data_IF_390253396069
#
_entry.id   IF_390253396069
#
_cell.length_a   1.000
_cell.length_b   1.000
_cell.length_c   1.000
_cell.angle_alpha   90.00
_cell.angle_beta   90.00
_cell.angle_gamma   90.00
#
_symmetry.space_group_name_H-M   'P 1'
#
loop_
_entity.id
_entity.type
_entity.pdbx_description
1 polymer ?
#
# COMPACT_ATOMS: atom_id res chain seq x y z
N UNK A 1 11.46 -11.41 -49.38
CA UNK A 1 11.09 -11.96 -48.29
C UNK A 1 11.38 -10.50 -47.85
N UNK A 2 10.25 -9.96 -47.04
CA UNK A 2 11.34 -8.59 -45.91
C UNK A 2 11.37 -8.83 -44.67
N UNK A 3 12.57 -8.63 -44.29
CA UNK A 3 12.60 -9.29 -43.14
C UNK A 3 12.51 -7.71 -42.34
N UNK A 4 11.51 -7.93 -41.13
CA UNK A 4 11.57 -7.43 -40.44
C UNK A 4 12.32 -7.03 -39.41
N UNK A 5 12.68 -6.04 -38.69
CA UNK A 5 13.71 -6.14 -37.89
C UNK A 5 12.88 -5.72 -36.12
N UNK A 6 13.27 -6.10 -35.30
CA UNK A 6 12.57 -6.19 -33.99
C UNK A 6 12.53 -4.63 -33.50
N UNK A 7 11.27 -4.43 -32.76
CA UNK A 7 11.39 -3.01 -32.03
C UNK A 7 12.09 -3.07 -31.02
N UNK A 8 13.20 -1.60 -31.37
CA UNK A 8 14.13 -0.80 -29.93
C UNK A 8 13.65 -1.05 -29.26
N UNK A 9 14.16 -1.45 -27.78
CA UNK A 9 13.80 -1.88 -26.43
C UNK A 9 14.13 -0.25 -25.79
N UNK A 10 13.35 0.55 -25.91
CA UNK A 10 13.46 1.86 -24.95
C UNK A 10 13.50 1.91 -23.78
N UNK A 11 14.97 3.21 -23.71
CA UNK A 11 15.35 3.00 -22.03
C UNK A 11 14.31 3.21 -21.22
N UNK A 12 14.11 3.12 -20.07
CA UNK A 12 12.93 3.44 -19.11
C UNK A 12 13.65 5.11 -18.46
N UNK A 13 13.07 6.05 -18.74
CA UNK A 13 12.94 7.62 -18.50
C UNK A 13 13.46 7.74 -17.08
N UNK A 14 14.63 8.76 -16.82
CA UNK A 14 15.30 9.30 -15.72
C UNK A 14 13.98 10.00 -14.96
N UNK A 15 12.67 10.16 -15.15
CA UNK A 15 11.11 10.98 -14.61
C UNK A 15 11.26 9.56 -13.23
N UNK A 16 11.35 8.15 -13.26
CA UNK A 16 11.08 7.54 -11.79
C UNK A 16 11.82 7.51 -10.91
N UNK A 17 12.68 8.21 -10.76
CA UNK A 17 13.56 8.20 -9.58
C UNK A 17 13.28 9.35 -9.12
N UNK A 18 13.08 10.21 -9.64
CA UNK A 18 12.87 11.79 -9.46
C UNK A 18 11.60 11.68 -8.34
N UNK A 19 10.56 11.00 -9.04
CA UNK A 19 9.30 11.14 -8.27
C UNK A 19 9.67 10.19 -6.88
N UNK A 20 10.29 9.14 -6.75
CA UNK A 20 10.09 8.28 -5.54
C UNK A 20 11.32 9.34 -4.68
N UNK A 21 12.10 9.88 -4.95
CA UNK A 21 12.69 11.03 -4.16
C UNK A 21 11.94 12.56 -3.55
N UNK A 22 10.74 12.64 -4.16
CA UNK A 22 9.85 13.50 -4.01
C UNK A 22 8.96 13.30 -3.10
N UNK A 23 8.41 11.41 -3.06
CA UNK A 23 7.63 10.70 -2.77
C UNK A 23 7.89 10.23 -0.89
N UNK A 24 9.37 10.78 -0.89
CA UNK A 24 9.98 10.58 0.21
C UNK A 24 10.14 11.77 1.15
N UNK A 25 10.32 12.85 0.41
CA UNK A 25 10.40 14.40 1.09
C UNK A 25 9.17 14.80 1.52
N UNK A 26 7.94 14.25 0.41
CA UNK A 26 6.55 14.81 0.88
C UNK A 26 6.33 13.66 2.38
N UNK A 27 6.56 12.23 2.39
CA UNK A 27 6.48 11.47 3.29
C UNK A 27 7.19 11.71 4.68
N UNK A 28 8.51 12.30 4.84
CA UNK A 28 9.36 13.23 5.71
C UNK A 28 8.70 14.66 6.26
N UNK A 29 7.61 15.05 5.23
CA UNK A 29 7.32 16.09 5.81
C UNK A 29 5.82 16.10 6.55
N UNK A 30 5.08 15.01 6.31
CA UNK A 30 4.22 14.79 6.53
C UNK A 30 4.37 13.78 7.74
N UNK A 31 5.72 14.02 8.71
CA UNK A 31 6.02 12.88 9.87
C UNK A 31 5.95 11.40 9.75
N UNK A 32 5.71 10.91 8.59
CA UNK A 32 5.50 9.28 8.04
C UNK A 32 7.74 8.78 8.37
N UNK A 33 8.04 9.38 9.15
CA UNK A 33 9.79 8.94 8.87
C UNK A 33 10.25 7.74 9.16
N UNK A 34 9.34 6.82 10.30
CA UNK A 34 9.68 5.17 10.59
C UNK A 34 9.03 4.50 9.43
N UNK A 35 8.44 4.62 8.34
CA UNK A 35 8.47 3.85 7.29
C UNK A 35 9.15 4.54 5.79
N UNK A 36 9.60 5.84 5.80
CA UNK A 36 10.91 6.01 5.11
C UNK A 36 11.85 5.66 5.38
N UNK A 37 12.46 5.50 6.89
CA UNK A 37 13.65 4.67 7.35
C UNK A 37 13.38 2.99 6.82
N UNK A 38 12.22 2.46 6.39
CA UNK A 38 12.05 0.92 6.16
C UNK A 38 12.44 1.05 4.89
N UNK A 39 11.81 2.03 3.98
CA UNK A 39 12.14 2.32 2.68
C UNK A 39 13.89 1.92 2.00
N UNK A 40 14.22 3.55 3.04
CA UNK A 40 15.86 3.32 2.75
C UNK A 40 16.48 1.85 3.17
N UNK A 41 16.16 0.87 3.69
CA UNK A 41 16.75 0.03 4.27
C UNK A 41 16.75 -1.27 2.86
N UNK A 42 15.92 -0.94 2.08
CA UNK A 42 15.46 -2.09 0.83
C UNK A 42 16.57 -1.85 0.17
N UNK A 43 16.96 -2.96 -1.01
CA UNK A 43 17.84 -3.76 -1.90
C UNK A 43 17.69 -2.57 -2.94
N UNK A 44 18.03 -2.57 -3.98
CA UNK A 44 17.77 -1.62 -5.00
C UNK A 44 16.72 -2.29 -5.91
N UNK A 45 16.69 -3.33 -6.53
CA UNK A 45 15.96 -4.31 -6.77
C UNK A 45 14.45 -4.19 -6.60
N UNK A 46 14.44 -4.12 -5.39
CA UNK A 46 13.08 -4.11 -4.54
C UNK A 46 12.25 -2.21 -4.99
N UNK A 47 13.46 -1.55 -4.51
CA UNK A 47 13.05 0.02 -5.00
C UNK A 47 12.48 0.22 -6.23
N UNK A 48 13.68 0.02 -7.18
CA UNK A 48 12.97 0.10 -8.28
C UNK A 48 11.67 -0.61 -8.85
N UNK A 49 11.55 -1.78 -8.37
CA UNK A 49 9.93 -2.09 -8.80
C UNK A 49 9.22 -0.82 -8.47
N UNK A 50 9.45 -0.94 -6.92
CA UNK A 50 8.50 0.22 -6.56
C UNK A 50 8.43 1.82 -6.80
N UNK A 51 9.53 1.82 -7.19
CA UNK A 51 9.43 3.14 -7.93
C UNK A 51 8.70 3.48 -9.49
N UNK A 52 8.34 2.46 -9.89
CA UNK A 52 7.25 2.99 -11.04
C UNK A 52 5.84 3.15 -10.99
N UNK A 53 5.06 2.15 -10.45
CA UNK A 53 3.47 2.99 -9.89
C UNK A 53 3.32 2.12 -8.59
N UNK A 54 3.26 2.50 -7.57
CA UNK A 54 2.86 2.31 -6.12
C UNK A 54 2.07 3.53 -5.32
N UNK A 55 1.24 2.61 -4.38
CA UNK A 55 0.13 3.58 -3.87
C UNK A 55 1.19 2.56 -2.28
N UNK A 56 1.40 3.35 -1.46
CA UNK A 56 1.39 3.50 -0.31
C UNK A 56 0.99 3.38 0.81
N UNK A 57 0.36 2.39 1.82
CA UNK A 57 -0.39 2.52 2.94
C UNK A 57 0.34 2.61 4.27
N UNK A 58 0.99 3.80 4.82
CA UNK A 58 2.02 4.14 5.29
C UNK A 58 1.20 4.32 6.93
N UNK A 59 1.39 2.72 7.93
CA UNK A 59 1.35 3.06 9.65
C UNK A 59 2.05 4.30 10.09
N UNK A 60 1.48 5.14 10.52
CA UNK A 60 1.57 6.22 11.41
C UNK A 60 2.52 5.97 12.72
N UNK A 61 4.09 6.41 13.00
CA UNK A 61 4.99 6.21 13.47
C UNK A 61 4.95 5.21 14.78
N UNK A 62 3.68 5.83 15.14
CA UNK A 62 3.41 5.34 16.73
C UNK A 62 3.03 3.74 16.70
N UNK A 63 2.79 3.42 15.53
CA UNK A 63 1.49 2.33 15.42
C UNK A 63 3.12 1.32 14.56
N UNK A 64 3.97 1.81 14.05
CA UNK A 64 5.44 0.97 13.54
C UNK A 64 6.01 0.96 14.72
N UNK A 65 6.32 1.93 15.41
CA UNK A 65 6.95 1.59 17.07
C UNK A 65 6.89 0.64 17.82
N UNK A 66 5.81 0.20 17.77
CA UNK A 66 5.00 -1.40 18.18
C UNK A 66 5.25 -2.54 17.24
N UNK A 67 5.09 -2.51 16.22
CA UNK A 67 5.20 -3.54 15.54
C UNK A 67 6.84 -4.13 15.20
N UNK A 68 6.94 -5.22 15.79
CA UNK A 68 8.19 -5.99 15.50
C UNK A 68 8.24 -6.77 13.74
N UNK A 69 9.28 -6.09 13.26
CA UNK A 69 9.54 -6.41 12.03
C UNK A 69 10.76 -7.28 12.17
N UNK A 70 10.87 -8.19 12.08
CA UNK A 70 12.20 -9.19 11.46
C UNK A 70 13.07 -8.68 10.33
N UNK A 71 14.39 -8.10 10.40
CA UNK A 71 14.91 -7.97 9.20
C UNK A 71 15.02 -8.98 7.74
N UNK A 72 14.73 -9.69 7.98
CA UNK A 72 14.15 -11.03 6.95
C UNK A 72 12.90 -10.83 6.23
N UNK A 73 12.08 -10.11 6.56
CA UNK A 73 10.71 -9.80 6.60
C UNK A 73 10.46 -8.71 5.96
N UNK A 74 11.31 -7.37 5.95
CA UNK A 74 11.26 -6.20 5.63
C UNK A 74 10.53 -5.61 4.23
N UNK A 75 11.30 -6.47 3.58
CA UNK A 75 10.39 -6.37 2.40
C UNK A 75 9.35 -7.33 1.95
N UNK A 76 8.63 -8.49 3.19
CA UNK A 76 7.07 -8.98 2.79
C UNK A 76 6.32 -7.47 3.34
N UNK A 77 7.27 -6.65 4.48
CA UNK A 77 6.32 -5.97 5.13
C UNK A 77 6.08 -4.28 4.14
N UNK A 78 7.09 -3.90 3.45
CA UNK A 78 6.83 -3.11 2.40
C UNK A 78 5.81 -3.48 1.63
N UNK A 79 6.04 -4.63 0.74
CA UNK A 79 4.95 -5.06 0.23
C UNK A 79 3.19 -5.21 0.71
N UNK A 80 2.99 -5.76 1.92
CA UNK A 80 1.58 -5.85 2.62
C UNK A 80 1.06 -4.63 2.80
N UNK A 81 1.97 -2.88 2.52
CA UNK A 81 1.55 -1.84 2.62
C UNK A 81 1.47 -1.17 1.46
N UNK A 82 1.60 -1.93 -0.01
CA UNK A 82 1.68 -1.07 -0.99
C UNK A 82 1.01 -2.10 -2.07
N UNK A 83 0.19 -1.49 -3.22
CA UNK A 83 -0.43 -1.90 -4.10
C UNK A 83 0.34 -1.42 -5.43
N UNK A 84 0.39 -2.63 -6.82
CA UNK A 84 0.78 -1.72 -7.90
C UNK A 84 0.09 -1.56 -8.70
N UNK A 85 -0.70 -0.33 -8.23
CA UNK A 85 -1.70 0.56 -8.81
C UNK A 85 -1.55 2.13 -7.89
N UNK A 86 -1.57 3.18 -8.95
CA UNK A 86 -1.49 4.57 -8.31
C UNK A 86 -2.68 5.53 -7.69
N UNK A 87 -3.59 5.12 -7.01
CA UNK A 87 -5.06 5.45 -6.13
C UNK A 87 -4.85 6.71 -5.30
N UNK A 88 -5.23 7.41 -6.21
CA UNK A 88 -5.48 8.54 -4.56
C UNK A 88 -6.73 8.33 -4.01
N UNK A 89 -6.79 9.41 -2.94
CA UNK A 89 -8.19 8.89 -1.88
C UNK A 89 -9.38 9.13 -2.60
N UNK A 90 -9.47 9.75 -3.93
CA UNK A 90 -11.07 10.05 -4.07
C UNK A 90 -11.81 8.76 -5.29
N UNK A 91 -9.99 8.15 -5.55
CA UNK A 91 -10.71 6.78 -6.09
C UNK A 91 -11.02 5.25 -5.17
N UNK A 92 -10.32 5.53 -4.24
CA UNK A 92 -10.58 4.45 -3.10
C UNK A 92 -11.98 4.90 -2.33
N UNK A 93 -12.50 6.37 -1.97
CA UNK A 93 -13.46 6.43 -1.53
C UNK A 93 -14.89 6.20 -2.66
N UNK A 94 -14.62 6.38 -3.82
CA UNK A 94 -15.47 5.74 -4.79
C UNK A 94 -16.10 4.12 -4.83
N UNK A 95 -14.83 3.10 -5.02
CA UNK A 95 -14.83 2.17 -4.78
C UNK A 95 -15.79 1.62 -4.29
N UNK A 96 -16.92 0.21 -4.62
CA UNK A 96 -17.83 -0.60 -3.49
C UNK A 96 -16.70 -0.98 -2.48
N UNK A 97 -17.43 -0.97 -1.15
CA UNK A 97 -17.50 -1.95 0.14
C UNK A 97 -17.42 -3.01 -0.64
N UNK A 98 -16.05 -3.74 0.27
CA UNK A 98 -15.88 -5.06 -0.49
C UNK A 98 -15.11 -5.49 -1.78
N UNK A 99 -14.73 -4.10 -2.48
CA UNK A 99 -13.74 -4.38 -3.74
C UNK A 99 -12.26 -4.77 -2.93
N UNK A 100 -11.70 -5.70 -3.92
CA UNK A 100 -10.98 -6.63 -3.67
C UNK A 100 -9.55 -6.10 -4.77
N UNK A 101 -8.39 -5.28 -4.61
CA UNK A 101 -7.53 -4.48 -5.01
C UNK A 101 -6.42 -5.86 -5.18
N UNK A 102 -5.52 -6.27 -6.28
CA UNK A 102 -4.22 -6.88 -6.65
C UNK A 102 -3.17 -6.25 -5.63
N UNK A 103 -2.89 -6.93 -4.72
CA UNK A 103 -1.49 -6.45 -4.49
C UNK A 103 -0.07 -6.55 -4.95
N UNK A 104 1.08 -6.40 -4.63
CA UNK A 104 2.31 -6.84 -4.77
C UNK A 104 2.83 -8.55 -4.67
N UNK A 105 2.24 -8.64 -3.20
CA UNK A 105 2.19 -10.37 -2.53
C UNK A 105 0.14 -10.99 -3.56
N UNK A 106 0.36 -12.48 -3.17
CA UNK A 106 -0.37 -13.14 -3.80
C UNK A 106 -2.15 -12.78 -3.09
N UNK A 107 -2.07 -11.89 -2.14
CA UNK A 107 -3.29 -11.53 -1.59
C UNK A 107 -3.64 -10.16 -2.25
N UNK A 108 -5.26 -10.34 -1.59
CA UNK A 108 -5.77 -8.60 -1.93
C UNK A 108 -5.85 -7.93 -1.05
N UNK A 109 -5.96 -6.72 -1.37
CA UNK A 109 -6.46 -5.53 -0.32
C UNK A 109 -7.84 -5.36 -0.41
N UNK A 110 -8.39 -5.18 0.93
CA UNK A 110 -10.19 -5.36 0.77
C UNK A 110 -9.82 -3.55 0.87
N UNK A 111 -10.76 -2.90 0.26
CA UNK A 111 -11.43 -1.72 0.57
C UNK A 111 -12.81 -1.54 1.54
N UNK A 112 -13.00 -0.78 2.57
CA UNK A 112 -14.54 -1.06 3.16
C UNK A 112 -14.42 0.42 3.52
N UNK A 113 -16.00 0.98 4.13
CA UNK A 113 -16.11 2.20 4.22
C UNK A 113 -17.11 2.12 5.52
N UNK A 114 -17.03 3.13 6.07
CA UNK A 114 -17.94 3.46 7.09
C UNK A 114 -17.99 5.14 7.52
N UNK A 115 -19.53 5.19 7.03
CA UNK A 115 -19.44 6.71 6.45
C UNK A 115 -18.55 7.22 5.74
N UNK A 116 -18.07 8.29 6.36
CA UNK A 116 -16.79 9.37 5.63
C UNK A 116 -14.78 8.53 5.79
N UNK A 117 -14.98 7.44 6.83
CA UNK A 117 -14.15 6.99 6.93
C UNK A 117 -14.09 5.39 5.80
N UNK A 118 -12.61 5.64 5.00
CA UNK A 118 -12.27 4.40 3.77
C UNK A 118 -11.05 3.80 4.75
N UNK A 119 -11.54 2.37 4.75
CA UNK A 119 -10.73 1.50 5.24
C UNK A 119 -9.58 0.66 3.99
N UNK A 120 -8.89 -0.04 4.53
CA UNK A 120 -7.89 -0.85 3.87
C UNK A 120 -7.29 -1.99 4.76
N UNK A 121 -8.06 -3.23 4.35
CA UNK A 121 -7.63 -4.24 5.51
C UNK A 121 -7.78 -3.99 6.81
N UNK A 122 -8.57 -3.34 6.73
CA UNK A 122 -9.33 -2.65 8.19
C UNK A 122 -8.08 -1.67 9.14
N UNK A 123 -7.39 -1.33 8.70
CA UNK A 123 -6.80 -0.20 9.30
C UNK A 123 -6.98 0.79 8.30
N UNK A 124 -7.91 2.10 8.83
CA UNK A 124 -8.54 3.19 8.55
C UNK A 124 -6.95 4.38 7.38
N UNK A 125 -7.78 5.02 6.71
CA UNK A 125 -6.99 5.72 6.34
C UNK A 125 -7.07 7.36 7.14
N UNK A 126 -6.43 7.68 7.65
CA UNK A 126 -6.41 9.05 8.68
C UNK A 126 -5.30 10.18 7.84
N UNK A 127 -4.70 10.11 7.13
CA UNK A 127 -4.25 11.14 5.65
C UNK A 127 -4.24 10.49 4.76
N UNK A 128 -5.24 11.54 4.08
CA UNK A 128 -5.30 11.12 2.21
C UNK A 128 -4.26 11.84 1.67
N UNK A 129 -3.83 11.33 0.75
CA UNK A 129 -2.62 12.13 -0.31
C UNK A 129 -1.36 12.98 0.07
N UNK A 130 -0.86 12.12 0.97
CA UNK A 130 0.46 12.27 1.43
C UNK A 130 1.44 12.83 0.56
N UNK A 131 1.45 12.01 -0.55
CA UNK A 131 2.71 12.14 -1.80
C UNK A 131 1.98 12.84 -2.65
N UNK A 132 2.60 13.99 -3.53
CA UNK A 132 2.12 14.70 -4.86
C UNK A 132 2.14 13.97 -6.01
N UNK A 133 2.78 12.93 -6.14
CA UNK A 133 3.51 12.25 -6.90
C UNK A 133 2.58 11.57 -7.50
N UNK A 134 2.35 11.39 -9.10
CA UNK A 134 1.11 11.09 -9.67
C UNK A 134 1.49 9.56 -9.95
N UNK A 135 2.81 8.73 -9.83
CA UNK A 135 3.17 7.57 -10.33
C UNK A 135 3.39 6.77 -8.59
N UNK A 136 3.23 7.51 -7.81
CA UNK A 136 3.95 7.20 -6.20
C UNK A 136 2.38 8.16 -5.46
N UNK A 137 1.59 7.27 -4.67
CA UNK A 137 0.88 7.84 -4.18
C UNK A 137 0.82 6.87 -3.10
N UNK A 138 0.82 7.69 -2.01
CA UNK A 138 0.93 7.71 -0.65
C UNK A 138 -0.33 8.18 0.57
N UNK A 139 -0.64 7.53 1.30
CA UNK A 139 -2.30 7.34 2.43
C UNK A 139 -1.39 6.94 3.76
N UNK A 140 -1.97 7.60 5.02
CA UNK A 140 -1.41 7.05 6.35
C UNK A 140 -2.32 6.61 6.96
N UNK A 141 -2.03 4.96 7.35
CA UNK A 141 -3.05 4.28 8.54
C UNK A 141 -3.18 4.34 9.62
N UNK A 142 -3.98 4.22 10.05
CA UNK A 142 -4.04 4.28 11.49
C UNK A 142 -3.85 2.52 12.24
N UNK A 143 -3.31 1.68 11.62
CA UNK A 143 -2.78 0.76 12.12
C UNK A 143 -1.49 -0.37 10.59
N UNK A 144 -1.49 -1.33 11.42
CA UNK A 144 -0.07 -1.72 10.73
C UNK A 144 -0.58 -3.17 9.77
N UNK A 145 -0.74 -3.11 8.39
CA UNK A 145 -1.51 -4.66 7.92
C UNK A 145 -0.62 -5.72 8.10
N UNK A 146 -1.72 -6.35 8.95
CA UNK A 146 -1.37 -7.64 9.20
C UNK A 146 -2.16 -8.72 9.02
N UNK A 147 -1.40 -9.83 8.01
CA UNK A 147 -2.24 -10.91 7.61
C UNK A 147 -2.96 -12.00 8.48
N UNK A 148 -1.63 -11.94 9.80
CA UNK A 148 -2.57 -13.07 10.40
C UNK A 148 -3.82 -12.20 11.46
N UNK A 149 -3.73 -11.22 11.90
CA UNK A 149 -4.79 -10.79 12.00
C UNK A 149 -5.93 -10.45 11.54
N UNK A 150 -5.50 -10.48 10.55
CA UNK A 150 -6.91 -10.17 9.59
C UNK A 150 -7.43 -11.53 9.42
N UNK A 151 -7.04 -12.10 9.01
CA UNK A 151 -7.57 -14.04 9.27
C UNK A 151 -8.27 -14.37 10.21
N UNK A 152 -7.53 -13.89 11.62
CA UNK A 152 -8.14 -13.85 13.09
C UNK A 152 -9.80 -13.16 12.67
N UNK A 153 -9.57 -11.92 12.63
CA UNK A 153 -10.90 -11.19 12.06
C UNK A 153 -11.71 -11.62 11.37
N UNK A 154 -11.61 -11.53 10.61
CA UNK A 154 -12.38 -12.95 9.29
C UNK A 154 -12.80 -14.02 9.87
N UNK A 155 -12.50 -14.57 10.66
CA UNK A 155 -12.68 -16.25 11.10
C UNK A 155 -14.00 -15.59 12.02
N UNK A 156 -13.66 -14.30 12.94
CA UNK A 156 -14.41 -14.23 14.27
C UNK A 156 -15.54 -13.31 13.55
N UNK A 157 -15.60 -12.77 12.31
CA UNK A 157 -16.81 -11.69 11.93
C UNK A 157 -17.73 -13.05 11.23
N UNK A 158 -17.45 -13.95 10.80
CA UNK A 158 -17.97 -15.26 10.47
C UNK A 158 -19.00 -15.83 11.47
N UNK A 159 -17.90 -15.70 12.41
CA UNK A 159 -18.87 -15.87 13.49
C UNK A 159 -20.31 -15.27 14.03
N UNK A 160 -20.03 -14.15 14.24
CA UNK A 160 -20.82 -13.19 14.96
C UNK A 160 -21.86 -13.46 13.69
N UNK A 161 -21.68 -13.17 12.52
CA UNK A 161 -22.94 -13.27 10.94
C UNK A 161 -23.98 -14.38 11.78
N UNK A 162 -23.24 -15.39 11.94
CA UNK A 162 -24.08 -16.75 12.60
C UNK A 162 -25.08 -16.92 13.19
N UNK A 163 -24.97 -15.90 14.41
CA UNK A 163 -26.06 -16.32 15.62
C UNK A 163 -26.96 -15.45 15.59
N UNK A 164 -27.30 -14.47 14.68
CA UNK A 164 -28.69 -13.83 14.10
C UNK A 164 -30.06 -14.07 13.39
N UNK A 165 -29.65 -15.24 13.22
CA UNK A 165 -31.15 -15.83 12.34
C UNK A 165 -31.94 -17.26 13.15
N UNK A 166 -32.35 -16.49 14.60
CA UNK A 166 -33.48 -17.38 14.92
C UNK A 166 -34.02 -16.51 15.95
N UNK A 167 -34.85 -15.82 15.62
CA UNK A 167 -35.83 -15.27 16.52
C UNK A 167 -37.56 -15.89 15.58
#
# INVERSE_FOLDING_TARGET
>A
MVSSAPPASHPVPPVKLTDFSQAITDMRAKSYYGFVILLDMLNTTTKSTLSQEVTFFMPIDSQLAEYPISPDKLVDFILSHSIPEPLVFSELAHVPTGTLIPSFLSDQFRISKLGRHVFVNNAQIVAPNVCSSTTIRCHGINAVIDKRKNRLDLASSTLLQGNNTKS
#
